data_IF_507291267022
#
_entry.id   IF_507291267022
#
_cell.length_a   1.000
_cell.length_b   1.000
_cell.length_c   1.000
_cell.angle_alpha   90.00
_cell.angle_beta   90.00
_cell.angle_gamma   90.00
#
_symmetry.space_group_name_H-M   'P 1'
#
loop_
_entity.id
_entity.type
_entity.pdbx_description
1 polymer ?
#
# COMPACT_ATOMS: atom_id res chain seq x y z
N UNK A 1 71.30 -34.91 36.94
CA UNK A 1 71.44 -35.59 35.65
C UNK A 1 69.91 -35.77 35.27
N UNK A 2 69.45 -35.45 34.37
CA UNK A 2 68.02 -36.05 33.58
C UNK A 2 68.69 -37.13 32.86
N UNK A 3 68.12 -38.38 33.44
CA UNK A 3 68.74 -39.54 32.54
C UNK A 3 67.71 -39.52 31.23
N UNK A 4 68.37 -40.47 30.71
CA UNK A 4 67.54 -41.12 29.16
C UNK A 4 66.35 -41.34 29.57
N UNK A 5 65.55 -42.30 30.26
CA UNK A 5 64.42 -42.25 30.76
C UNK A 5 63.68 -41.46 31.07
N UNK A 6 63.94 -40.27 31.70
CA UNK A 6 63.21 -38.92 31.75
C UNK A 6 62.41 -38.58 30.44
N UNK A 7 63.74 -37.72 29.82
CA UNK A 7 63.22 -37.68 28.15
C UNK A 7 62.48 -38.16 27.33
N UNK A 8 62.69 -39.48 27.72
CA UNK A 8 61.43 -40.40 27.14
C UNK A 8 60.17 -40.14 27.60
N UNK A 9 59.91 -40.19 28.98
CA UNK A 9 58.80 -39.97 29.67
C UNK A 9 58.41 -38.28 28.99
N UNK A 10 58.53 -37.62 29.35
CA UNK A 10 58.15 -35.81 28.89
C UNK A 10 57.91 -36.30 27.10
N UNK A 11 58.31 -37.00 26.49
CA UNK A 11 58.33 -37.08 25.04
C UNK A 11 56.54 -37.83 24.72
N UNK A 12 56.71 -39.13 25.83
CA UNK A 12 55.32 -39.23 25.65
C UNK A 12 54.42 -38.71 26.19
N UNK A 13 54.39 -38.04 27.43
CA UNK A 13 53.21 -36.97 28.06
C UNK A 13 53.32 -35.83 26.90
N UNK A 14 53.94 -35.07 26.66
CA UNK A 14 53.61 -34.28 25.18
C UNK A 14 52.98 -35.03 23.61
N UNK A 15 53.13 -36.05 23.55
CA UNK A 15 52.39 -37.12 22.85
C UNK A 15 51.43 -37.14 23.17
N UNK A 16 50.61 -37.79 23.97
CA UNK A 16 49.27 -38.10 24.61
C UNK A 16 49.10 -36.43 24.93
N UNK A 17 49.18 -35.60 25.08
CA UNK A 17 49.11 -34.24 25.13
C UNK A 17 48.49 -33.86 23.77
N UNK A 18 49.41 -33.47 22.75
CA UNK A 18 48.96 -33.59 21.56
C UNK A 18 47.74 -34.29 20.70
N UNK A 19 48.10 -35.38 20.94
CA UNK A 19 46.93 -36.29 20.69
C UNK A 19 44.97 -36.09 21.19
N UNK A 20 45.34 -35.70 22.14
CA UNK A 20 43.97 -35.19 23.46
C UNK A 20 43.50 -33.81 22.59
N UNK A 21 44.79 -32.94 22.22
CA UNK A 21 44.01 -31.67 21.92
C UNK A 21 43.55 -31.79 20.20
N UNK A 22 44.26 -32.33 19.20
CA UNK A 22 43.47 -32.85 18.18
C UNK A 22 42.48 -33.88 18.03
N UNK A 23 42.37 -34.22 19.09
CA UNK A 23 41.26 -35.09 19.22
C UNK A 23 39.95 -33.68 19.60
N UNK A 24 39.85 -33.08 20.37
CA UNK A 24 38.87 -32.00 20.91
C UNK A 24 39.18 -31.04 20.03
N UNK A 25 39.86 -30.80 18.93
CA UNK A 25 39.84 -29.99 18.11
C UNK A 25 39.12 -30.28 16.46
N UNK A 26 39.00 -31.54 16.43
CA UNK A 26 38.28 -32.14 15.58
C UNK A 26 36.60 -33.02 16.11
N UNK A 27 36.76 -32.81 17.50
CA UNK A 27 35.16 -32.92 18.07
C UNK A 27 34.58 -31.06 18.00
N UNK A 28 35.44 -30.35 18.46
CA UNK A 28 34.76 -28.90 18.33
C UNK A 28 34.78 -28.58 16.61
N UNK A 29 35.46 -29.10 15.40
CA UNK A 29 35.15 -29.09 14.50
C UNK A 29 34.15 -30.02 13.65
N UNK A 30 33.75 -31.22 13.98
CA UNK A 30 32.49 -31.54 13.76
C UNK A 30 31.11 -30.86 14.53
N UNK A 31 31.25 -30.23 15.58
CA UNK A 31 30.45 -29.35 16.22
C UNK A 31 30.06 -28.48 15.57
N UNK A 32 31.03 -27.50 14.94
CA UNK A 32 30.98 -26.36 14.07
C UNK A 32 30.23 -26.59 12.57
N UNK A 33 30.20 -27.70 12.08
CA UNK A 33 29.86 -27.94 11.44
C UNK A 33 28.65 -28.09 11.18
N UNK A 34 28.23 -29.04 11.80
CA UNK A 34 26.76 -29.20 12.02
C UNK A 34 25.63 -28.23 12.33
N UNK A 35 26.46 -27.34 13.15
CA UNK A 35 26.17 -25.82 13.25
C UNK A 35 26.05 -25.01 12.08
N UNK A 36 26.76 -25.04 11.18
CA UNK A 36 26.73 -24.50 10.06
C UNK A 36 25.39 -24.75 9.43
N UNK A 37 25.57 -26.12 9.07
CA UNK A 37 24.73 -27.46 8.30
C UNK A 37 22.70 -26.46 8.68
N UNK A 38 23.15 -26.15 10.11
CA UNK A 38 21.50 -26.34 10.41
C UNK A 38 21.26 -24.90 10.09
N UNK A 39 22.29 -23.77 10.75
CA UNK A 39 22.08 -22.13 10.19
C UNK A 39 22.03 -22.19 8.65
N UNK A 40 22.70 -23.18 7.74
CA UNK A 40 22.31 -22.59 6.48
C UNK A 40 20.94 -23.37 6.09
N UNK A 41 20.44 -24.30 6.33
CA UNK A 41 19.03 -24.59 6.29
C UNK A 41 17.99 -23.95 6.66
N UNK A 42 18.02 -23.37 8.37
CA UNK A 42 17.38 -22.12 8.44
C UNK A 42 17.33 -20.94 7.34
N UNK A 43 18.47 -20.19 7.08
CA UNK A 43 19.08 -18.95 6.64
C UNK A 43 17.79 -19.49 4.91
N UNK A 44 18.23 -20.88 4.66
CA UNK A 44 17.22 -20.81 3.10
C UNK A 44 15.76 -21.03 3.52
N UNK A 45 15.33 -21.81 4.26
CA UNK A 45 13.94 -21.39 4.92
C UNK A 45 13.29 -20.28 4.87
N UNK A 46 14.08 -19.61 5.65
CA UNK A 46 13.54 -17.88 6.01
C UNK A 46 14.15 -17.25 4.79
N UNK A 47 14.60 -16.99 3.79
CA UNK A 47 14.60 -16.48 2.96
C UNK A 47 13.54 -17.22 1.58
N UNK A 48 13.11 -18.11 1.68
CA UNK A 48 12.05 -19.15 1.21
C UNK A 48 10.30 -17.94 1.57
N UNK A 49 10.51 -17.91 2.90
CA UNK A 49 9.37 -17.48 3.39
C UNK A 49 9.18 -16.04 3.16
N UNK A 50 10.54 -14.98 3.09
CA UNK A 50 10.35 -13.58 2.90
C UNK A 50 10.21 -13.32 1.06
N UNK A 51 10.71 -14.40 0.28
CA UNK A 51 10.12 -13.96 -0.67
C UNK A 51 9.13 -14.43 -1.22
N UNK A 52 8.23 -15.32 -0.54
CA UNK A 52 6.46 -15.59 -0.75
C UNK A 52 5.83 -14.59 0.08
N UNK A 53 6.25 -14.11 1.09
CA UNK A 53 5.67 -13.00 1.56
C UNK A 53 6.07 -11.69 0.26
N UNK A 54 7.10 -11.10 0.01
CA UNK A 54 7.08 -10.72 -0.95
C UNK A 54 6.42 -10.23 -2.00
N UNK A 55 6.29 -11.69 -2.74
CA UNK A 55 5.37 -11.65 -3.89
C UNK A 55 3.97 -11.60 -3.17
N UNK A 56 3.74 -11.81 -2.39
CA UNK A 56 1.93 -11.75 -1.71
C UNK A 56 1.38 -10.07 -1.40
N UNK A 57 2.64 -9.28 -1.00
CA UNK A 57 2.51 -8.15 -0.84
C UNK A 57 2.33 -7.42 -2.01
N UNK A 58 3.43 -7.51 -3.04
CA UNK A 58 2.96 -7.12 -4.46
C UNK A 58 1.85 -7.71 -5.20
N UNK A 59 1.38 -8.62 -5.15
CA UNK A 59 0.27 -8.68 -5.75
C UNK A 59 -0.94 -8.08 -4.88
N UNK A 60 -1.16 -7.60 -3.84
CA UNK A 60 -1.99 -6.92 -2.69
C UNK A 60 -1.83 -5.69 -3.01
N UNK A 61 -0.69 -4.99 -3.52
CA UNK A 61 -0.39 -3.91 -3.90
C UNK A 61 -0.94 -3.51 -5.72
N UNK A 62 -0.95 -4.12 -6.13
CA UNK A 62 -1.26 -4.52 -7.65
C UNK A 62 -3.05 -4.39 -7.49
N UNK A 63 -3.37 -5.80 -6.64
CA UNK A 63 -5.13 -5.13 -6.49
C UNK A 63 -5.44 -4.31 -6.04
N UNK A 64 -4.86 -3.13 -4.90
CA UNK A 64 -5.49 -1.91 -4.32
C UNK A 64 -5.14 -1.10 -5.19
N UNK A 65 -4.40 -0.98 -6.32
CA UNK A 65 -4.23 0.06 -6.83
C UNK A 65 -5.41 -0.18 -8.41
N UNK A 66 -6.23 -1.41 -8.18
CA UNK A 66 -6.51 -1.44 -9.71
C UNK A 66 -8.19 -1.15 -8.86
N UNK A 67 -8.37 -1.66 -7.49
CA UNK A 67 -9.54 -1.27 -7.31
C UNK A 67 -9.97 0.45 -6.85
N UNK A 68 -8.67 1.44 -6.47
CA UNK A 68 -8.60 2.56 -6.92
C UNK A 68 -9.17 2.66 -7.73
N UNK A 69 -8.82 2.12 -9.16
CA UNK A 69 -8.44 2.98 -10.83
C UNK A 69 -10.80 2.73 -10.56
N UNK A 70 -10.47 1.57 -10.33
CA UNK A 70 -12.41 1.60 -10.52
C UNK A 70 -13.10 1.68 -9.54
N UNK A 71 -12.96 2.38 -8.34
CA UNK A 71 -13.70 3.01 -7.45
C UNK A 71 -13.53 4.72 -8.35
N UNK A 72 -12.45 5.37 -8.33
CA UNK A 72 -12.15 6.61 -9.06
C UNK A 72 -13.08 6.13 -10.71
N UNK A 73 -13.27 5.76 -11.30
CA UNK A 73 -13.90 5.17 -12.81
C UNK A 73 -15.58 5.61 -12.32
N UNK A 74 -16.15 5.07 -10.92
CA UNK A 74 -17.30 4.99 -10.66
C UNK A 74 -17.32 6.43 -10.08
N UNK A 75 -16.70 7.15 -9.55
CA UNK A 75 -17.36 8.57 -9.28
C UNK A 75 -17.07 9.38 -10.26
N UNK A 76 -15.85 8.92 -11.12
CA UNK A 76 -16.40 9.80 -12.68
C UNK A 76 -17.85 9.91 -13.08
N UNK A 77 -17.93 8.61 -13.58
CA UNK A 77 -19.06 8.07 -13.81
C UNK A 77 -20.31 8.77 -13.49
N UNK A 78 -20.14 8.58 -12.20
CA UNK A 78 -21.77 8.66 -10.96
C UNK A 78 -21.51 10.42 -11.25
N UNK A 79 -20.17 11.36 -11.14
CA UNK A 79 -20.17 12.94 -11.58
C UNK A 79 -20.41 13.22 -13.01
N UNK A 80 -20.26 12.30 -14.02
CA UNK A 80 -20.45 13.07 -16.07
C UNK A 80 -21.62 13.26 -15.53
N UNK A 81 -23.07 12.95 -15.06
CA UNK A 81 -24.29 13.03 -14.92
C UNK A 81 -25.01 14.61 -13.87
N UNK A 82 -23.69 15.14 -13.56
CA UNK A 82 -23.42 16.50 -12.46
C UNK A 82 -22.73 17.52 -12.73
N UNK A 83 -23.87 18.24 -13.40
CA UNK A 83 -23.54 20.15 -13.77
C UNK A 83 -23.37 20.54 -12.03
N UNK A 84 -22.40 21.41 -12.34
CA UNK A 84 -21.85 22.27 -11.26
C UNK A 84 -21.90 23.82 -11.93
N UNK A 85 -22.98 24.30 -11.19
CA UNK A 85 -23.67 25.71 -11.56
C UNK A 85 -22.89 26.56 -10.14
N UNK A 86 -21.80 27.46 -10.71
CA UNK A 86 -21.24 28.24 -10.17
C UNK A 86 -21.98 29.78 -10.07
N UNK A 87 -22.05 30.61 -8.97
CA UNK A 87 -22.21 32.26 -9.17
C UNK A 87 -23.67 32.27 -9.12
N UNK A 88 -24.62 31.03 -8.51
CA UNK A 88 -25.58 31.53 -8.10
C UNK A 88 -25.95 32.27 -6.61
N UNK A 89 -27.13 33.51 -6.40
CA UNK A 89 -26.95 33.65 -5.31
C UNK A 89 -27.86 32.70 -4.33
N UNK A 90 -27.39 32.72 -3.43
CA UNK A 90 -27.96 31.81 -2.19
C UNK A 90 -29.43 31.77 -2.15
N UNK A 91 -30.36 33.09 -2.32
CA UNK A 91 -31.60 33.79 -2.04
C UNK A 91 -32.56 33.06 -2.81
N UNK A 92 -31.99 32.57 -4.29
CA UNK A 92 -33.33 32.13 -5.36
C UNK A 92 -33.63 31.08 -5.11
N UNK A 93 -35.01 30.12 -5.44
CA UNK A 93 -35.33 28.96 -5.39
C UNK A 93 -34.37 28.50 -6.86
N UNK A 94 -33.77 27.45 -6.43
CA UNK A 94 -32.49 26.74 -7.25
C UNK A 94 -33.04 25.91 -8.32
N UNK A 95 -33.98 25.37 -8.04
CA UNK A 95 -35.11 24.71 -9.33
C UNK A 95 -35.41 25.52 -10.40
N UNK A 96 -36.44 26.57 -9.81
CA UNK A 96 -37.04 27.51 -11.24
C UNK A 96 -35.84 28.28 -11.76
N UNK A 97 -34.74 28.89 -11.18
CA UNK A 97 -33.26 29.84 -11.19
C UNK A 97 -32.65 28.80 -12.43
N UNK A 98 -32.41 27.35 -11.92
CA UNK A 98 -31.79 26.40 -13.21
C UNK A 98 -32.33 26.12 -14.10
N UNK A 99 -33.86 26.26 -14.13
CA UNK A 99 -34.78 26.05 -15.03
C UNK A 99 -34.86 26.80 -15.98
N UNK A 100 -34.72 28.32 -15.77
CA UNK A 100 -34.80 29.67 -16.20
C UNK A 100 -33.73 29.73 -16.95
N UNK A 101 -32.32 29.62 -16.69
CA UNK A 101 -31.29 29.05 -16.94
C UNK A 101 -30.83 28.35 -18.12
N UNK A 102 -31.15 27.20 -17.97
CA UNK A 102 -31.61 26.28 -18.87
C UNK A 102 -32.34 26.76 -20.57
N UNK A 103 -33.23 27.20 -20.39
CA UNK A 103 -34.59 27.35 -21.32
C UNK A 103 -34.20 28.77 -22.25
N UNK A 104 -33.07 29.79 -21.19
CA UNK A 104 -32.07 30.59 -21.99
C UNK A 104 -30.97 30.37 -22.48
N UNK A 105 -30.19 29.49 -21.91
CA UNK A 105 -29.27 28.64 -22.76
C UNK A 105 -29.43 28.16 -24.05
N UNK A 106 -30.48 27.30 -24.17
CA UNK A 106 -31.04 26.14 -25.45
C UNK A 106 -31.78 27.33 -26.46
N UNK A 107 -32.10 28.36 -26.04
CA UNK A 107 -32.91 28.76 -27.19
C UNK A 107 -33.88 28.54 -27.52
N UNK A 108 -35.02 27.75 -26.51
CA UNK A 108 -35.91 26.57 -26.60
C UNK A 108 -36.70 27.58 -25.61
N UNK A 109 -38.28 27.59 -25.89
CA UNK A 109 -39.38 27.27 -25.40
C UNK A 109 -39.31 25.87 -25.02
N UNK A 110 -38.97 24.72 -24.76
CA UNK A 110 -38.74 23.64 -24.54
C UNK A 110 -39.74 23.17 -24.02
N UNK A 111 -40.85 22.63 -24.95
CA UNK A 111 -41.95 21.97 -24.20
C UNK A 111 -42.47 20.93 -23.52
N UNK A 112 -41.09 19.81 -23.20
CA UNK A 112 -40.61 19.12 -22.14
C UNK A 112 -40.52 19.73 -20.99
N UNK A 113 -40.88 19.12 -19.93
CA UNK A 113 -40.31 19.58 -18.44
C UNK A 113 -38.98 18.94 -18.37
N UNK A 114 -38.14 19.82 -18.54
CA UNK A 114 -36.90 19.05 -18.09
C UNK A 114 -36.80 18.66 -16.76
N UNK A 115 -36.43 17.18 -16.81
CA UNK A 115 -36.26 16.35 -15.21
C UNK A 115 -35.09 16.48 -14.50
N UNK A 116 -35.30 16.70 -13.31
CA UNK A 116 -33.58 16.87 -13.07
C UNK A 116 -33.96 15.68 -11.60
N UNK A 117 -33.38 15.27 -10.98
CA UNK A 117 -32.95 13.63 -10.26
C UNK A 117 -32.93 14.49 -9.08
N UNK A 118 -32.01 15.24 -8.89
CA UNK A 118 -31.77 15.91 -7.77
C UNK A 118 -31.10 17.17 -8.01
N UNK A 119 -31.64 18.52 -7.15
CA UNK A 119 -30.64 20.14 -7.44
C UNK A 119 -30.36 20.28 -5.88
N UNK A 120 -28.91 20.72 -5.57
CA UNK A 120 -28.76 20.55 -3.63
C UNK A 120 -27.47 22.08 -4.19
N UNK A 121 -27.45 22.86 -3.27
CA UNK A 121 -26.31 23.37 -3.02
C UNK A 121 -24.81 22.89 -2.25
N UNK A 122 -23.99 23.03 -2.88
CA UNK A 122 -22.87 22.25 -2.19
C UNK A 122 -22.29 22.67 -0.92
N UNK A 123 -22.33 22.09 -0.41
CA UNK A 123 -22.26 22.77 1.79
C UNK A 123 -20.64 22.74 1.84
N UNK A 124 -19.39 23.25 0.45
CA UNK A 124 -18.53 22.99 0.51
C UNK A 124 -18.42 24.81 1.22
N UNK A 125 -17.10 24.92 1.81
CA UNK A 125 -16.92 26.47 2.47
C UNK A 125 -16.76 27.31 1.42
N UNK A 126 -17.24 28.75 1.48
CA UNK A 126 -16.55 29.99 0.36
C UNK A 126 -15.32 29.50 0.73
N UNK A 127 -15.02 29.83 -0.59
CA UNK A 127 -13.72 30.14 -1.45
C UNK A 127 -13.74 32.12 -1.37
N UNK A 128 -12.51 32.34 -0.68
CA UNK A 128 -12.24 33.57 -0.51
C UNK A 128 -12.78 34.58 -1.80
N UNK A 129 -13.62 35.50 -1.57
CA UNK A 129 -13.47 36.23 -2.81
C UNK A 129 -15.08 36.21 -3.22
N UNK A 130 -15.96 35.43 -2.97
CA UNK A 130 -17.06 35.71 -3.79
C UNK A 130 -17.92 35.39 -2.26
N UNK A 131 -18.03 35.96 -1.16
CA UNK A 131 -19.06 36.23 0.04
C UNK A 131 -20.58 35.75 0.07
N UNK A 132 -20.90 35.41 -1.77
CA UNK A 132 -22.08 35.67 -1.89
C UNK A 132 -22.48 34.58 -2.89
N UNK A 133 -21.93 33.68 -3.55
CA UNK A 133 -21.99 32.79 -4.41
C UNK A 133 -22.03 31.60 -4.32
N UNK A 134 -23.26 30.39 -3.98
CA UNK A 134 -22.32 29.04 -3.82
C UNK A 134 -22.66 28.30 -5.07
N UNK A 135 -22.12 26.99 -5.03
CA UNK A 135 -22.06 26.00 -6.17
C UNK A 135 -23.53 25.24 -5.77
N UNK A 136 -24.10 25.25 -7.17
CA UNK A 136 -25.26 24.11 -7.11
C UNK A 136 -24.58 23.23 -7.67
N UNK A 137 -25.20 21.88 -7.73
CA UNK A 137 -24.60 20.22 -7.90
C UNK A 137 -26.52 19.79 -8.63
N UNK A 138 -26.36 19.77 -10.18
CA UNK A 138 -27.17 18.77 -10.65
C UNK A 138 -27.09 17.66 -10.61
N UNK A 139 -28.01 16.43 -10.35
CA UNK A 139 -27.74 15.41 -11.07
C UNK A 139 -29.22 15.36 -11.98
N UNK A 140 -28.74 14.66 -13.18
CA UNK A 140 -29.82 14.35 -14.36
C UNK A 140 -29.48 13.30 -14.28
N UNK A 141 -30.87 12.44 -14.29
CA UNK A 141 -30.89 10.87 -15.11
C UNK A 141 -30.81 11.30 -16.40
N UNK A 142 -30.16 10.63 -17.59
CA UNK A 142 -30.11 10.64 -18.75
C UNK A 142 -31.09 8.81 -18.94
#
# INVERSE_FOLDING_TARGET
>A
MLTKADSHSLLQEFRSAIREEISAVRADLSAVEVRVDALETEAQASRSQHRSAEIAATRQGNLLLTLRRQVEDLENRSRLQNIRIRGLPDAVPLQDTVRALFRHILGQECPEDIQFDRISQSTGPSTPGWETQRRAVLSACL
#
